data_IF_368070154348
#
_entry.id   IF_368070154348
#
_cell.length_a   1.000
_cell.length_b   1.000
_cell.length_c   1.000
_cell.angle_alpha   90.00
_cell.angle_beta   90.00
_cell.angle_gamma   90.00
#
_symmetry.space_group_name_H-M   'P 1'
#
loop_
_entity.id
_entity.type
_entity.pdbx_description
1 polymer ?
#
# COMPACT_ATOMS: atom_id res chain seq x y z
N UNK A 1 3.08 9.92 26.96
CA UNK A 1 2.32 9.77 26.29
C UNK A 1 3.06 9.49 24.65
N UNK A 2 3.19 8.73 24.07
CA UNK A 2 3.41 8.31 22.70
C UNK A 2 2.29 8.27 21.38
N UNK A 3 1.94 10.40 21.29
CA UNK A 3 1.53 10.15 19.99
C UNK A 3 2.67 10.53 19.09
N UNK A 4 2.65 9.52 18.05
CA UNK A 4 3.51 10.06 17.15
C UNK A 4 4.60 9.06 16.05
N UNK A 5 4.87 8.07 16.97
CA UNK A 5 5.79 6.96 16.78
C UNK A 5 5.19 5.81 15.26
N UNK A 6 4.15 5.42 15.05
CA UNK A 6 3.61 4.78 13.67
C UNK A 6 3.14 5.76 12.42
N UNK A 7 3.96 5.42 11.53
CA UNK A 7 3.79 5.78 10.19
C UNK A 7 3.06 4.43 9.53
N UNK A 8 2.28 4.58 8.48
CA UNK A 8 1.71 3.77 7.41
C UNK A 8 2.48 3.71 5.69
N UNK A 9 3.26 2.86 5.33
CA UNK A 9 4.29 3.25 4.63
C UNK A 9 4.03 1.95 3.25
N UNK A 10 3.20 2.33 2.20
CA UNK A 10 2.55 1.99 0.91
C UNK A 10 3.62 1.99 -0.18
N UNK A 11 3.72 0.73 -0.06
CA UNK A 11 4.54 0.77 -1.52
C UNK A 11 4.01 0.14 -2.49
N UNK A 12 3.72 0.80 -3.98
CA UNK A 12 3.60 0.52 -4.72
C UNK A 12 4.27 0.46 -5.89
N UNK A 13 4.48 -0.64 -6.91
CA UNK A 13 5.28 -0.97 -8.16
C UNK A 13 4.72 -0.71 -9.56
N UNK A 14 4.79 0.01 -10.34
CA UNK A 14 4.09 -0.44 -11.87
C UNK A 14 4.69 -1.03 -12.97
N UNK A 15 3.98 -1.60 -13.31
CA UNK A 15 5.12 -2.79 -15.00
C UNK A 15 4.32 -2.23 -15.79
N UNK A 16 4.88 -2.22 -17.08
CA UNK A 16 4.75 -2.25 -18.59
C UNK A 16 3.91 -3.25 -18.74
N UNK A 17 3.25 -3.86 -20.09
CA UNK A 17 2.50 -5.31 -20.54
C UNK A 17 3.75 -5.97 -20.68
N UNK A 18 4.95 -5.98 -21.14
CA UNK A 18 5.97 -6.60 -21.15
C UNK A 18 6.95 -6.63 -19.98
N UNK A 19 6.27 -6.71 -18.87
CA UNK A 19 6.08 -6.97 -17.69
C UNK A 19 7.85 -6.05 -16.94
N UNK A 20 7.75 -4.89 -17.65
CA UNK A 20 9.21 -4.50 -17.31
C UNK A 20 8.57 -3.18 -16.19
N UNK A 21 9.73 -3.10 -14.88
CA UNK A 21 8.89 -2.14 -13.95
C UNK A 21 9.05 -0.56 -14.71
N UNK A 22 8.23 0.29 -14.77
CA UNK A 22 8.16 1.15 -14.71
C UNK A 22 7.99 2.80 -14.14
N UNK A 23 7.58 1.97 -12.73
CA UNK A 23 7.50 2.78 -11.30
C UNK A 23 7.58 2.21 -9.93
N UNK A 24 8.57 3.05 -9.53
CA UNK A 24 8.39 2.82 -7.86
C UNK A 24 7.30 4.11 -7.43
N UNK A 25 6.56 3.85 -6.28
CA UNK A 25 6.31 5.01 -5.44
C UNK A 25 6.00 4.83 -3.84
N UNK A 26 6.77 5.12 -3.08
CA UNK A 26 6.46 4.92 -1.66
C UNK A 26 5.71 6.35 -0.90
N UNK A 27 4.18 6.40 -0.16
CA UNK A 27 3.98 7.10 0.04
C UNK A 27 3.48 6.56 1.99
N UNK A 28 4.00 7.98 2.67
CA UNK A 28 3.72 7.60 4.02
C UNK A 28 3.08 8.68 4.65
N UNK A 29 2.12 7.36 5.43
CA UNK A 29 0.82 8.14 5.73
C UNK A 29 0.61 8.01 7.76
N UNK A 30 0.09 9.15 7.90
CA UNK A 30 -0.32 8.94 9.46
C UNK A 30 -1.28 8.03 9.84
N UNK A 31 -0.50 7.41 11.22
CA UNK A 31 -1.56 5.81 11.21
C UNK A 31 -2.95 6.20 11.83
N UNK A 32 -2.76 7.05 12.51
CA UNK A 32 -4.42 7.68 13.16
C UNK A 32 -5.71 8.01 12.19
N UNK A 33 -4.97 8.04 10.66
CA UNK A 33 -5.51 9.19 9.86
C UNK A 33 -5.71 8.03 8.57
N UNK A 34 -5.11 6.86 8.41
CA UNK A 34 -5.29 5.97 7.06
C UNK A 34 -6.12 4.87 7.73
N UNK A 35 -6.62 4.25 6.45
CA UNK A 35 -7.72 3.03 6.37
C UNK A 35 -7.17 2.42 4.76
N UNK A 36 -6.93 1.66 4.81
CA UNK A 36 -6.55 0.43 4.13
C UNK A 36 -7.89 -0.12 4.00
N UNK A 37 -8.96 -0.17 2.55
CA UNK A 37 -9.98 -0.89 2.33
C UNK A 37 -9.50 -1.54 0.91
N UNK A 38 -9.73 -3.04 1.14
CA UNK A 38 -9.60 -4.46 0.46
C UNK A 38 -10.55 -5.24 0.07
N UNK A 39 -10.93 -5.91 -0.77
CA UNK A 39 -12.03 -6.99 -1.01
C UNK A 39 -11.59 -8.45 -0.88
N UNK A 40 -11.60 -8.95 -0.11
CA UNK A 40 -11.11 -10.23 -0.16
C UNK A 40 -11.63 -11.21 -0.76
N UNK A 41 -11.94 -12.16 -2.11
CA UNK A 41 -12.50 -12.90 -2.84
C UNK A 41 -12.12 -14.65 -2.15
N UNK A 42 -12.84 -15.24 -1.84
CA UNK A 42 -12.53 -16.40 -1.40
C UNK A 42 -12.69 -17.21 -2.86
N UNK A 43 -11.50 -17.59 -3.69
CA UNK A 43 -11.95 -18.65 -4.54
C UNK A 43 -11.99 -20.17 -4.55
N UNK A 44 -12.78 -20.20 -4.95
CA UNK A 44 -13.58 -21.55 -4.53
C UNK A 44 -13.65 -22.47 -5.69
N UNK A 45 -12.60 -23.58 -5.87
CA UNK A 45 -12.21 -24.10 -7.13
C UNK A 45 -13.42 -25.46 -6.70
#
# INVERSE_FOLDING_TARGET
MHEGTHVVVVRSLVYLENAQLFQYTESRHRADKFRFVDFARRDHM
#
